data_IF_002194722206
#
_entry.id   IF_002194722206
#
_cell.length_a   1.000
_cell.length_b   1.000
_cell.length_c   1.000
_cell.angle_alpha   90.00
_cell.angle_beta   90.00
_cell.angle_gamma   90.00
#
_symmetry.space_group_name_H-M   'P 1'
#
loop_
_entity.id
_entity.type
_entity.pdbx_description
1 polymer ?
#
# COMPACT_ATOMS: atom_id res chain seq x y z
N UNK A 1 -18.80 -5.83 31.00
CA UNK A 1 -17.94 -4.94 31.68
C UNK A 1 -16.67 -5.19 31.07
N UNK A 2 -15.68 -3.76 30.82
CA UNK A 2 -14.31 -4.21 31.04
C UNK A 2 -13.34 -4.02 31.74
N UNK A 3 -12.62 -5.60 31.63
CA UNK A 3 -11.11 -5.96 32.65
C UNK A 3 -10.72 -4.77 33.24
N UNK A 4 -10.59 -5.05 34.89
CA UNK A 4 -9.92 -3.48 35.08
C UNK A 4 -8.55 -3.00 34.78
N UNK A 5 -7.74 -4.27 34.51
CA UNK A 5 -6.87 -3.99 34.28
C UNK A 5 -6.58 -3.48 32.79
N UNK A 6 -7.07 -3.84 31.97
CA UNK A 6 -7.45 -3.06 30.23
C UNK A 6 -7.66 -1.22 31.26
N UNK A 7 -8.21 -0.84 31.49
CA UNK A 7 -9.06 0.30 31.85
C UNK A 7 -7.27 1.12 33.01
N UNK A 8 -6.95 0.38 33.65
CA UNK A 8 -5.41 1.01 34.28
C UNK A 8 -4.75 0.75 33.24
N UNK A 9 -4.24 -0.28 32.18
CA UNK A 9 -3.43 0.27 31.41
C UNK A 9 -4.12 1.11 30.13
N UNK A 10 -4.86 1.16 29.66
CA UNK A 10 -5.45 2.41 28.94
C UNK A 10 -5.31 4.05 29.61
N UNK A 11 -5.41 4.02 31.19
CA UNK A 11 -5.45 5.21 31.64
C UNK A 11 -4.00 5.93 31.81
N UNK A 12 -3.06 4.72 31.98
CA UNK A 12 -1.49 4.58 32.14
C UNK A 12 -0.69 5.33 30.48
N UNK A 13 -1.79 4.68 29.62
CA UNK A 13 -1.05 4.60 28.23
C UNK A 13 -1.73 6.21 27.51
N UNK A 14 -3.42 6.83 28.30
CA UNK A 14 -3.15 8.14 27.86
C UNK A 14 -2.20 8.96 28.50
N UNK A 15 -2.17 8.90 29.31
CA UNK A 15 -0.96 9.64 30.59
C UNK A 15 -0.13 9.97 29.82
N UNK A 16 0.76 8.64 29.36
CA UNK A 16 1.76 8.34 28.36
C UNK A 16 2.37 9.20 26.75
N UNK A 17 0.95 9.17 26.61
CA UNK A 17 0.51 9.91 25.37
C UNK A 17 0.19 11.30 25.26
N UNK A 18 0.40 12.24 26.32
CA UNK A 18 -0.65 13.34 26.88
C UNK A 18 0.90 13.93 26.57
N UNK A 19 1.68 13.49 27.47
CA UNK A 19 3.20 13.75 27.68
C UNK A 19 4.04 14.05 26.71
N UNK A 20 4.11 13.07 25.85
CA UNK A 20 4.87 12.90 24.73
C UNK A 20 3.58 13.35 23.15
N UNK A 21 2.28 13.99 23.25
CA UNK A 21 1.84 14.48 22.24
C UNK A 21 2.55 15.85 21.56
N UNK A 22 3.58 15.91 20.66
CA UNK A 22 3.70 17.32 20.17
C UNK A 22 2.39 18.34 19.40
N UNK A 23 2.43 19.63 20.26
CA UNK A 23 1.92 20.69 19.64
C UNK A 23 1.01 20.30 18.53
N UNK A 24 1.74 20.71 17.53
CA UNK A 24 1.34 20.06 16.45
C UNK A 24 1.10 18.37 15.86
N UNK A 25 0.19 17.64 16.11
CA UNK A 25 -0.34 16.32 15.93
C UNK A 25 -1.34 16.45 15.18
N UNK A 26 -1.73 15.42 14.43
CA UNK A 26 -2.81 14.91 13.51
C UNK A 26 -3.82 15.08 14.67
N UNK A 27 -5.18 15.49 14.43
CA UNK A 27 -6.38 15.81 15.76
C UNK A 27 -7.02 13.80 15.01
N UNK A 28 -7.46 13.60 14.11
CA UNK A 28 -7.81 12.49 13.81
C UNK A 28 -6.94 11.10 14.09
N UNK A 29 -5.29 11.21 14.49
CA UNK A 29 -5.17 10.04 14.76
C UNK A 29 -5.08 10.02 16.32
N UNK A 30 -5.37 10.94 16.81
CA UNK A 30 -5.76 11.56 18.40
C UNK A 30 -6.95 10.94 19.03
N UNK A 31 -8.13 11.11 17.98
CA UNK A 31 -9.06 10.49 17.80
C UNK A 31 -9.67 8.64 17.70
N UNK A 32 -8.53 8.61 16.76
CA UNK A 32 -8.50 7.07 16.22
C UNK A 32 -7.37 6.60 17.67
N UNK A 33 -6.51 6.83 18.15
CA UNK A 33 -6.12 6.34 19.11
C UNK A 33 -6.92 6.20 20.40
N UNK A 34 -7.47 7.25 21.02
CA UNK A 34 -8.62 7.17 21.92
C UNK A 34 -9.28 6.33 21.68
N UNK A 35 -10.22 5.83 20.42
CA UNK A 35 -11.55 4.67 19.85
C UNK A 35 -10.83 3.34 19.79
N UNK A 36 -9.49 3.07 20.14
CA UNK A 36 -9.01 1.91 20.35
C UNK A 36 -9.06 1.18 21.59
N UNK A 37 -9.52 0.14 22.00
CA UNK A 37 -9.48 -0.83 22.56
C UNK A 37 -8.31 -0.97 23.82
N UNK A 38 -7.25 -0.98 23.11
CA UNK A 38 -5.97 -0.34 23.93
C UNK A 38 -4.97 0.58 22.94
N UNK A 39 -4.86 1.95 23.85
CA UNK A 39 -4.86 3.17 23.81
C UNK A 39 -3.25 3.16 23.12
N UNK A 40 -2.63 3.29 22.08
CA UNK A 40 -1.26 2.98 21.75
C UNK A 40 -0.28 4.61 22.81
N UNK A 41 0.42 4.10 23.32
CA UNK A 41 1.33 4.91 24.78
C UNK A 41 2.05 5.56 23.93
N UNK A 42 2.53 5.84 22.42
CA UNK A 42 3.20 7.33 21.64
C UNK A 42 2.95 7.66 20.87
N UNK A 43 3.00 8.63 20.93
CA UNK A 43 2.77 9.50 19.14
C UNK A 43 3.23 8.73 17.70
N UNK A 44 4.18 8.09 18.18
CA UNK A 44 4.37 6.76 16.75
C UNK A 44 3.46 5.62 16.19
N UNK A 45 3.45 4.85 17.78
CA UNK A 45 2.38 4.04 17.80
C UNK A 45 0.96 4.45 17.35
N UNK A 46 0.62 5.62 17.96
CA UNK A 46 -0.83 6.04 17.14
C UNK A 46 -0.93 6.19 16.02
N UNK A 47 0.14 6.90 15.24
CA UNK A 47 0.61 7.02 13.68
C UNK A 47 0.45 5.96 13.32
N UNK A 48 1.26 5.00 13.32
CA UNK A 48 1.15 3.29 13.14
C UNK A 48 -0.13 2.74 12.95
N UNK A 49 -0.09 2.79 14.01
CA UNK A 49 -2.21 2.25 14.35
C UNK A 49 -2.87 2.65 13.56
N UNK A 50 -3.02 3.99 13.44
CA UNK A 50 -4.25 4.93 12.38
C UNK A 50 -3.75 4.52 11.27
N UNK A 51 -2.68 4.06 10.73
CA UNK A 51 -2.88 3.64 9.41
C UNK A 51 -2.72 2.17 8.82
N UNK A 52 -2.63 1.65 9.94
CA UNK A 52 -2.74 0.41 9.81
C UNK A 52 -4.15 0.10 9.59
N UNK A 53 -5.49 0.90 9.97
CA UNK A 53 -6.71 0.65 10.31
C UNK A 53 -7.17 1.30 9.02
N UNK A 54 -6.35 2.46 8.52
CA UNK A 54 -6.97 3.09 7.45
C UNK A 54 -6.38 2.43 5.84
N UNK A 55 -6.07 1.31 5.42
CA UNK A 55 -5.05 0.53 4.06
C UNK A 55 -5.57 1.84 2.94
N UNK A 56 -6.96 2.07 2.68
CA UNK A 56 -7.47 2.36 1.78
C UNK A 56 -6.80 3.74 1.29
N UNK A 57 -7.34 4.74 2.81
CA UNK A 57 -6.72 6.21 2.94
C UNK A 57 -4.94 6.44 2.60
N UNK A 58 -3.92 5.25 2.97
CA UNK A 58 -2.75 4.76 3.05
C UNK A 58 -2.55 4.72 1.78
N UNK A 59 -3.12 3.97 0.66
CA UNK A 59 -2.74 3.65 -0.86
C UNK A 59 -2.76 5.09 -1.44
N UNK A 60 -4.41 5.60 -0.95
CA UNK A 60 -4.20 7.17 -1.51
C UNK A 60 -3.65 8.24 -1.26
N UNK A 61 -2.63 7.90 -0.39
CA UNK A 61 -1.74 8.91 -0.12
C UNK A 61 -0.44 8.64 -0.73
N UNK A 62 0.20 7.73 -0.93
CA UNK A 62 0.89 6.54 -0.69
C UNK A 62 1.32 7.23 -2.67
N UNK A 63 -0.06 6.94 -3.20
CA UNK A 63 -0.05 7.22 -4.92
C UNK A 63 0.15 8.38 -5.33
N UNK A 64 -0.56 9.72 -4.54
CA UNK A 64 -0.56 11.01 -4.67
C UNK A 64 0.89 11.50 -3.86
N UNK A 65 1.47 10.55 -3.17
CA UNK A 65 2.87 10.73 -2.68
C UNK A 65 4.30 10.87 -3.97
N UNK A 66 3.89 9.87 -4.72
CA UNK A 66 4.65 9.41 -5.77
C UNK A 66 4.27 9.91 -6.80
N UNK A 67 3.31 10.36 -7.35
CA UNK A 67 3.06 11.91 -8.21
C UNK A 67 3.49 12.85 -7.89
N UNK A 68 3.73 13.62 -6.61
CA UNK A 68 3.99 14.64 -6.30
C UNK A 68 5.59 14.41 -6.58
N UNK A 69 6.32 13.14 -6.23
CA UNK A 69 7.49 13.10 -6.07
C UNK A 69 8.15 12.84 -7.74
N UNK A 70 7.32 12.47 -8.64
CA UNK A 70 7.31 11.94 -9.41
C UNK A 70 8.40 11.10 -10.40
N UNK A 71 8.62 10.30 -11.54
CA UNK A 71 9.13 9.61 -12.03
C UNK A 71 10.60 9.56 -12.34
N UNK A 72 11.92 8.93 -11.65
CA UNK A 72 13.34 9.43 -11.80
C UNK A 72 13.02 9.40 -13.08
N UNK A 73 13.76 10.25 -13.44
CA UNK A 73 14.55 10.71 -14.92
C UNK A 73 15.14 9.20 -15.39
N UNK A 74 14.72 8.55 -16.58
CA UNK A 74 15.86 7.55 -17.46
C UNK A 74 15.32 6.49 -16.85
N UNK A 75 14.19 6.06 -15.89
CA UNK A 75 13.55 5.40 -15.13
C UNK A 75 12.43 4.24 -16.02
N UNK A 76 12.79 3.01 -15.79
CA UNK A 76 12.07 1.99 -16.61
C UNK A 76 11.81 0.91 -16.19
N UNK A 77 10.21 0.39 -15.85
CA UNK A 77 9.90 -0.86 -15.20
C UNK A 77 10.56 -2.07 -15.45
N UNK A 78 11.91 -2.58 -14.65
CA UNK A 78 12.05 -4.36 -15.32
C UNK A 78 12.07 -4.71 -13.45
N UNK A 79 12.39 -6.01 -14.80
CA UNK A 79 12.74 -7.11 -13.43
C UNK A 79 14.34 -7.48 -13.04
N UNK A 80 14.64 -7.55 -11.97
CA UNK A 80 15.62 -8.52 -11.18
C UNK A 80 15.92 -9.81 -11.27
N UNK A 81 17.24 -10.08 -11.31
CA UNK A 81 17.24 -11.60 -11.05
C UNK A 81 17.91 -11.79 -9.95
N UNK A 82 18.11 -10.70 -9.27
CA UNK A 82 18.81 -10.95 -7.90
C UNK A 82 17.84 -9.82 -6.54
N UNK A 83 18.12 -10.10 -5.42
CA UNK A 83 17.72 -8.97 -4.64
C UNK A 83 18.60 -8.02 -4.00
N UNK A 84 19.57 -8.16 -4.61
CA UNK A 84 20.82 -7.51 -4.16
C UNK A 84 20.02 -5.55 -5.12
N UNK A 85 20.28 -6.03 -6.50
CA UNK A 85 19.73 -4.93 -7.07
C UNK A 85 18.79 -3.82 -6.59
N UNK A 86 17.90 -5.05 -5.73
CA UNK A 86 16.36 -3.57 -5.01
C UNK A 86 15.30 -3.90 -6.40
N UNK A 87 15.53 -4.41 -7.51
CA UNK A 87 14.89 -4.49 -8.74
C UNK A 87 13.33 -5.86 -8.05
N UNK A 88 12.08 -5.54 -8.53
CA UNK A 88 11.22 -6.58 -8.23
C UNK A 88 12.11 -8.02 -8.91
N UNK A 89 11.52 -9.20 -8.56
CA UNK A 89 12.06 -10.23 -9.15
C UNK A 89 10.75 -10.96 -10.25
N UNK A 90 9.27 -10.51 -9.82
CA UNK A 90 8.47 -10.87 -10.61
C UNK A 90 7.51 -9.55 -10.75
N UNK A 91 6.55 -9.53 -12.10
CA UNK A 91 5.58 -8.33 -12.14
C UNK A 91 4.48 -8.06 -10.87
N UNK A 92 4.36 -8.99 -10.02
CA UNK A 92 3.73 -9.66 -8.87
C UNK A 92 3.94 -7.98 -7.80
N UNK A 93 5.02 -8.16 -7.67
CA UNK A 93 5.82 -7.13 -6.58
C UNK A 93 5.64 -5.48 -7.29
N UNK A 94 4.79 -4.47 -6.79
CA UNK A 94 5.09 -3.64 -7.19
C UNK A 94 6.12 -2.61 -7.61
N UNK A 95 6.23 -1.93 -8.82
CA UNK A 95 7.56 -1.06 -9.28
C UNK A 95 8.10 -0.22 -8.02
N UNK A 96 8.50 0.00 -7.63
CA UNK A 96 9.79 0.98 -6.45
C UNK A 96 10.56 1.11 -7.04
N UNK A 97 11.13 2.46 -7.69
CA UNK A 97 12.46 3.07 -8.40
C UNK A 97 13.62 3.31 -6.89
N UNK A 98 12.46 4.05 -6.08
CA UNK A 98 13.74 4.26 -4.66
C UNK A 98 14.15 3.08 -4.26
N UNK A 99 13.64 1.76 -4.20
CA UNK A 99 14.27 0.80 -3.71
C UNK A 99 15.18 0.03 -4.62
N UNK A 100 15.67 0.50 -5.23
CA UNK A 100 16.78 -0.12 -6.58
C UNK A 100 17.75 1.11 -5.59
N UNK A 101 18.98 0.41 -6.03
CA UNK A 101 20.61 0.92 -5.57
C UNK A 101 20.75 2.06 -5.92
N UNK A 102 20.69 2.17 -7.41
CA UNK A 102 20.90 3.16 -8.36
C UNK A 102 20.40 4.59 -8.49
N UNK A 103 19.05 3.95 -7.57
CA UNK A 103 18.10 5.63 -7.31
C UNK A 103 17.77 5.26 -6.18
N UNK A 104 17.98 4.94 -5.11
CA UNK A 104 18.08 5.34 -3.40
C UNK A 104 18.14 7.06 -3.47
N UNK A 105 17.57 7.44 -2.68
CA UNK A 105 17.67 8.88 -2.14
C UNK A 105 17.92 8.89 -0.84
N UNK A 106 18.29 7.52 -0.35
CA UNK A 106 19.03 7.88 1.03
C UNK A 106 18.23 7.67 2.44
N UNK A 107 18.76 7.50 3.47
CA UNK A 107 17.76 7.73 4.42
C UNK A 107 17.39 9.30 4.78
N UNK A 108 16.12 9.33 5.48
CA UNK A 108 15.38 10.65 5.38
C UNK A 108 14.10 10.67 4.65
N UNK A 109 14.30 9.28 3.28
CA UNK A 109 13.26 9.38 2.19
C UNK A 109 12.32 8.38 1.85
N UNK A 110 11.49 8.10 1.62
CA UNK A 110 10.67 7.06 1.56
C UNK A 110 10.96 6.41 0.54
N UNK A 111 11.51 4.90 0.36
CA UNK A 111 11.46 4.21 -0.26
C UNK A 111 10.31 3.51 -1.44
N UNK A 112 9.26 4.25 -0.94
CA UNK A 112 8.53 3.92 -1.85
C UNK A 112 8.05 5.05 -2.40
N UNK A 113 7.32 6.27 -2.07
CA UNK A 113 7.06 7.49 -2.91
C UNK A 113 8.10 8.48 -3.32
N UNK A 114 9.41 8.63 -2.79
CA UNK A 114 10.23 8.89 -3.15
C UNK A 114 10.15 10.38 -2.13
N UNK A 115 9.23 10.75 -1.44
CA UNK A 115 9.16 11.80 -0.35
C UNK A 115 10.02 11.74 0.73
N UNK A 116 10.27 13.41 1.27
CA UNK A 116 10.98 13.43 2.42
C UNK A 116 10.16 12.51 3.64
N UNK A 117 10.60 12.16 4.38
CA UNK A 117 10.44 11.35 5.70
C UNK A 117 10.86 12.42 7.14
N UNK A 118 9.58 12.68 8.02
CA UNK A 118 9.98 13.97 8.68
C UNK A 118 9.90 12.84 10.53
N UNK A 119 9.37 13.66 11.08
CA UNK A 119 9.60 13.08 12.70
C UNK A 119 8.45 12.04 12.42
N UNK A 120 8.50 11.41 13.32
CA UNK A 120 7.81 10.16 13.20
C UNK A 120 6.77 8.76 12.52
N UNK A 121 7.57 9.30 11.07
CA UNK A 121 7.64 8.49 10.34
C UNK A 121 6.29 9.46 9.36
N UNK A 122 5.76 10.38 9.31
CA UNK A 122 5.06 11.44 8.94
C UNK A 122 5.50 11.97 7.26
N UNK A 123 4.74 12.27 6.63
CA UNK A 123 4.60 12.46 5.25
C UNK A 123 4.75 13.86 4.94
N UNK A 124 4.42 14.73 5.78
CA UNK A 124 4.41 16.09 6.08
C UNK A 124 5.35 16.62 7.35
N UNK A 125 6.11 18.00 7.27
CA UNK A 125 6.57 18.42 7.50
C UNK A 125 5.30 19.27 9.20
N UNK A 126 5.41 18.70 10.07
CA UNK A 126 4.32 19.24 10.78
C UNK A 126 4.74 20.47 11.75
N UNK A 127 6.01 20.48 11.66
CA UNK A 127 6.57 21.42 12.46
C UNK A 127 7.26 22.66 12.25
N UNK A 128 7.07 22.42 10.90
CA UNK A 128 7.71 23.91 10.01
C UNK A 128 9.88 23.81 10.48
N UNK A 129 10.00 22.53 10.56
CA UNK A 129 12.32 22.90 10.74
C UNK A 129 12.77 22.26 9.71
N UNK A 130 12.06 22.20 8.96
CA UNK A 130 12.34 21.03 7.70
C UNK A 130 13.33 20.08 7.89
N UNK A 131 13.38 19.44 9.23
CA UNK A 131 14.27 18.53 9.29
C UNK A 131 13.54 16.92 8.66
N UNK A 132 14.63 16.74 8.37
CA UNK A 132 14.08 15.20 8.09
C UNK A 132 14.57 14.15 8.94
N UNK A 133 13.88 12.86 9.15
CA UNK A 133 14.01 11.71 10.26
C UNK A 133 15.07 10.82 9.39
N UNK A 134 16.33 11.17 9.57
CA UNK A 134 17.19 10.07 8.81
C UNK A 134 17.43 8.96 9.62
N UNK A 135 16.56 8.30 10.28
CA UNK A 135 16.39 6.87 11.11
C UNK A 135 15.45 6.48 10.63
N UNK A 136 14.73 6.54 9.35
CA UNK A 136 13.74 6.38 8.67
C UNK A 136 13.65 6.43 7.23
N UNK A 137 13.37 5.18 6.22
CA UNK A 137 13.35 5.32 4.91
C UNK A 137 11.87 4.92 4.20
N UNK A 138 11.04 5.18 5.06
CA UNK A 138 9.43 4.57 5.29
C UNK A 138 8.56 5.37 5.89
N UNK A 139 7.77 6.60 5.26
CA UNK A 139 6.19 6.59 5.64
C UNK A 139 5.42 5.94 6.77
N UNK A 140 4.83 5.81 7.59
CA UNK A 140 3.79 4.82 8.29
C UNK A 140 2.78 4.13 7.28
N UNK A 141 2.42 5.62 6.82
CA UNK A 141 1.08 5.63 5.54
C UNK A 141 1.94 4.68 4.05
N UNK A 142 2.77 4.82 3.88
CA UNK A 142 3.93 3.90 2.67
C UNK A 142 4.13 2.70 2.99
N UNK A 143 4.29 2.03 4.04
CA UNK A 143 4.11 1.07 5.06
C UNK A 143 2.51 0.28 4.73
N UNK A 144 1.92 0.89 4.97
CA UNK A 144 1.10 0.30 5.11
C UNK A 144 0.07 -0.25 3.71
N UNK A 145 0.27 1.00 2.41
CA UNK A 145 -0.19 0.82 1.59
C UNK A 145 1.08 -0.07 0.63
N UNK A 146 2.05 -0.61 0.64
CA UNK A 146 3.35 -1.33 0.54
C UNK A 146 2.72 -2.55 0.47
N UNK A 147 2.05 -3.00 2.19
CA UNK A 147 1.42 -4.48 2.75
C UNK A 147 0.00 -4.69 1.69
N UNK A 148 -0.77 -3.77 1.49
CA UNK A 148 -1.68 -3.77 1.03
C UNK A 148 -1.70 -4.31 -0.46
N UNK A 149 -0.47 -3.53 -1.12
CA UNK A 149 -0.19 -4.34 -2.81
C UNK A 149 0.65 -5.08 -2.59
N UNK A 150 1.18 -5.15 -1.75
CA UNK A 150 1.67 -6.96 -1.73
C UNK A 150 1.23 -8.05 -1.17
N UNK A 151 0.26 -7.88 -0.32
CA UNK A 151 -0.91 -8.81 0.27
C UNK A 151 -2.14 -8.64 0.49
N UNK A 152 -2.74 -8.70 -0.76
CA UNK A 152 -4.32 -7.44 -0.49
C UNK A 152 -5.24 -8.69 -0.07
N UNK A 153 -5.28 -9.47 -0.08
CA UNK A 153 -5.99 -10.50 0.93
C UNK A 153 -6.41 -10.19 2.31
N UNK A 154 -5.00 -9.62 3.01
CA UNK A 154 -4.97 -9.37 4.16
C UNK A 154 -6.40 -8.38 4.38
N UNK A 155 -6.89 -7.45 3.79
CA UNK A 155 -7.61 -6.47 3.34
C UNK A 155 -8.80 -6.87 2.59
N UNK A 156 -9.18 -7.80 2.53
CA UNK A 156 -10.85 -7.93 2.27
C UNK A 156 -12.13 -6.90 2.42
N UNK A 157 -11.66 -6.74 4.33
CA UNK A 157 -12.96 -6.24 5.08
C UNK A 157 -12.97 -5.27 4.26
N UNK A 158 -11.41 -3.93 4.89
CA UNK A 158 -12.04 -2.78 3.69
C UNK A 158 -12.28 -2.49 2.38
N UNK A 159 -12.02 -3.23 1.65
CA UNK A 159 -12.09 -3.40 0.05
C UNK A 159 -13.59 -3.89 0.15
N UNK A 160 -14.06 -5.04 0.84
CA UNK A 160 -15.49 -5.40 0.78
C UNK A 160 -16.46 -4.15 0.77
N UNK A 161 -15.85 -3.39 2.29
CA UNK A 161 -16.63 -1.94 2.71
C UNK A 161 -16.86 -1.21 1.51
N UNK A 162 -15.65 -0.49 0.97
CA UNK A 162 -15.12 0.23 -0.26
C UNK A 162 -16.66 -0.27 -1.12
N UNK A 163 -16.65 -1.40 -1.79
CA UNK A 163 -17.74 -2.00 -2.29
C UNK A 163 -18.76 -2.13 -1.95
N UNK A 164 -19.20 -1.56 -1.27
CA UNK A 164 -21.02 -1.86 -0.54
C UNK A 164 -20.96 -3.19 0.02
N UNK A 165 -20.14 -4.05 0.16
CA UNK A 165 -20.22 -5.56 0.30
C UNK A 165 -20.88 -6.06 -0.87
N UNK A 166 -20.83 -5.62 -2.14
CA UNK A 166 -21.32 -6.21 -3.34
C UNK A 166 -19.78 -6.81 -3.71
N UNK A 167 -20.14 -7.85 -4.71
CA UNK A 167 -19.31 -8.67 -5.69
C UNK A 167 -19.07 -7.28 -6.50
N UNK A 168 -18.25 -7.32 -6.67
CA UNK A 168 -17.55 -6.33 -8.38
C UNK A 168 -17.85 -6.98 -9.49
N UNK A 169 -17.73 -8.37 -9.50
CA UNK A 169 -17.72 -8.96 -10.71
C UNK A 169 -19.84 -8.84 -10.80
N UNK A 170 -20.54 -9.69 -9.92
CA UNK A 170 -21.86 -9.88 -10.11
C UNK A 170 -22.84 -9.42 -9.27
N UNK A 171 -22.50 -7.84 -8.85
CA UNK A 171 -22.99 -7.19 -7.72
C UNK A 171 -24.14 -7.66 -6.96
N UNK A 172 -23.71 -9.11 -6.56
CA UNK A 172 -24.55 -10.17 -5.49
C UNK A 172 -23.92 -9.36 -4.67
N UNK A 173 -24.50 -10.05 -3.33
CA UNK A 173 -24.04 -9.54 -1.55
C UNK A 173 -22.69 -10.98 -1.90
N UNK A 174 -22.01 -10.09 -1.32
CA UNK A 174 -20.28 -10.32 -0.96
C UNK A 174 -20.48 -12.13 0.17
N UNK A 175 -20.00 -13.23 -0.29
CA UNK A 175 -20.27 -14.51 0.37
C UNK A 175 -18.81 -14.60 1.62
N UNK A 176 -18.98 -15.85 2.64
CA UNK A 176 -17.81 -15.44 3.36
C UNK A 176 -16.50 -15.87 2.88
N UNK A 177 -16.83 -16.78 1.75
CA UNK A 177 -16.06 -17.15 0.54
C UNK A 177 -15.30 -16.17 -0.25
N UNK A 178 -15.43 -15.19 -0.50
CA UNK A 178 -15.24 -14.00 -1.13
C UNK A 178 -14.04 -13.42 -1.27
N UNK A 179 -12.82 -13.36 -2.40
CA UNK A 179 -11.41 -13.15 -2.42
C UNK A 179 -11.70 -11.55 -3.04
N UNK A 180 -10.12 -11.53 -2.89
CA UNK A 180 -9.59 -10.28 -3.88
C UNK A 180 -8.97 -11.07 -4.49
N UNK A 181 -9.12 -9.90 -5.79
CA UNK A 181 -8.65 -9.95 -7.47
C UNK A 181 -8.17 -8.68 -7.70
N UNK A 182 -7.28 -8.77 -9.12
CA UNK A 182 -7.48 -7.65 -9.32
C UNK A 182 -7.81 -7.34 -10.62
N UNK A 183 -8.77 -6.09 -10.71
CA UNK A 183 -9.71 -5.74 -12.20
C UNK A 183 -8.66 -5.97 -13.57
N UNK A 184 -7.98 -5.51 -14.12
CA UNK A 184 -6.89 -5.89 -14.72
C UNK A 184 -5.87 -6.97 -14.64
N UNK A 185 -5.91 -8.01 -14.94
CA UNK A 185 -4.52 -8.98 -14.28
C UNK A 185 -3.30 -8.62 -14.51
N UNK A 186 -2.45 -8.25 -13.43
CA UNK A 186 -0.57 -8.24 -13.18
C UNK A 186 -0.25 -8.49 -14.71
N UNK A 187 -0.07 -9.30 -15.04
CA UNK A 187 0.37 -10.19 -16.20
C UNK A 187 0.04 -8.79 -17.78
N UNK A 188 -0.95 -8.64 -17.65
CA UNK A 188 -1.24 -7.58 -18.42
C UNK A 188 -1.14 -6.16 -18.40
N UNK A 189 -0.93 -5.91 -16.85
CA UNK A 189 -0.04 -4.52 -16.59
C UNK A 189 0.97 -4.72 -16.71
N UNK A 190 1.84 -6.15 -17.14
CA UNK A 190 3.63 -6.10 -17.17
C UNK A 190 3.32 -5.92 -18.82
N UNK A 191 2.80 -6.22 -20.01
CA UNK A 191 2.47 -6.63 -20.68
C UNK A 191 2.28 -5.03 -21.61
N UNK A 192 1.51 -4.43 -21.29
CA UNK A 192 0.73 -3.37 -22.05
C UNK A 192 0.96 -2.02 -21.12
N UNK A 193 1.19 -2.00 -20.00
CA UNK A 193 1.53 -0.66 -19.56
C UNK A 193 2.62 -0.25 -18.87
N UNK A 194 3.68 -1.48 -18.90
CA UNK A 194 5.05 -1.05 -18.32
C UNK A 194 5.68 0.09 -18.98
N UNK A 195 5.85 0.36 -19.86
CA UNK A 195 6.16 2.08 -20.12
C UNK A 195 5.64 3.42 -19.77
N UNK A 196 4.46 2.95 -19.17
CA UNK A 196 3.39 4.03 -17.91
C UNK A 196 4.26 4.70 -17.13
N UNK A 197 4.59 5.60 -16.93
CA UNK A 197 4.92 6.64 -15.58
C UNK A 197 4.30 6.21 -14.47
N UNK A 198 5.61 5.67 -13.50
CA UNK A 198 5.68 5.30 -12.65
C UNK A 198 4.32 5.18 -11.61
N UNK A 199 3.90 6.53 -11.44
CA UNK A 199 2.66 7.19 -10.17
C UNK A 199 1.58 6.32 -10.65
N UNK A 200 1.36 6.16 -12.23
CA UNK A 200 0.02 5.88 -13.00
C UNK A 200 0.26 4.34 -12.89
N UNK A 201 1.33 3.40 -12.49
CA UNK A 201 1.97 1.85 -12.28
C UNK A 201 0.89 1.90 -11.34
N UNK A 202 1.64 2.47 -10.28
CA UNK A 202 0.69 1.82 -8.78
C UNK A 202 -0.62 1.74 -8.35
N UNK A 203 -1.13 2.32 -9.32
CA UNK A 203 -2.86 2.19 -9.79
C UNK A 203 -3.07 0.23 -9.54
N UNK A 204 -2.73 -0.14 -10.25
CA UNK A 204 -2.83 -1.26 -10.68
C UNK A 204 -2.16 -2.62 -9.51
N UNK A 205 -1.85 -2.02 -8.42
CA UNK A 205 -1.75 -2.96 -7.34
C UNK A 205 -2.33 -2.23 -6.54
N UNK A 206 -2.86 -1.31 -6.38
CA UNK A 206 -4.15 -0.13 -5.12
C UNK A 206 -5.20 -0.30 -5.25
N UNK A 207 -5.96 -0.09 -4.21
CA UNK A 207 -7.69 -0.09 -4.60
C UNK A 207 -7.76 0.56 -5.80
N UNK A 208 -7.61 1.33 -6.79
CA UNK A 208 -8.40 1.32 -8.27
C UNK A 208 -8.84 -0.07 -8.67
N UNK A 209 -7.52 -0.68 -8.94
CA UNK A 209 -7.55 -2.15 -9.43
C UNK A 209 -7.70 -3.37 -8.57
N UNK A 210 -7.96 -3.11 -7.33
CA UNK A 210 -8.32 -4.45 -6.57
C UNK A 210 -9.65 -4.27 -6.39
N UNK A 211 -10.16 -5.30 -6.28
CA UNK A 211 -11.71 -5.73 -5.98
C UNK A 211 -12.08 -7.32 -5.15
N UNK A 212 -13.06 -7.73 -4.67
CA UNK A 212 -13.82 -8.15 -3.88
C UNK A 212 -14.55 -9.21 -4.74
N UNK A 213 -14.45 -10.45 -5.39
CA UNK A 213 -15.52 -11.02 -5.80
C UNK A 213 -15.42 -12.35 -4.97
N UNK A 214 -16.98 -12.68 -5.28
CA UNK A 214 -17.26 -14.03 -4.72
C UNK A 214 -16.63 -14.90 -5.78
N UNK A 215 -16.33 -16.36 -4.98
CA UNK A 215 -15.37 -17.49 -5.44
C UNK A 215 -15.70 -18.22 -6.76
N UNK A 216 -17.14 -17.88 -6.93
CA UNK A 216 -17.72 -18.43 -8.40
C UNK A 216 -17.41 -17.68 -9.57
N UNK A 217 -17.56 -16.52 -9.53
CA UNK A 217 -17.31 -15.52 -10.19
C UNK A 217 -15.39 -15.41 -10.38
N UNK A 218 -15.13 -15.86 -9.34
CA UNK A 218 -13.43 -15.53 -9.48
C UNK A 218 -12.89 -16.82 -10.44
N UNK A 219 -13.76 -18.01 -10.05
CA UNK A 219 -13.60 -19.38 -11.24
C UNK A 219 -13.87 -19.30 -12.49
N UNK A 220 -14.54 -18.25 -12.75
CA UNK A 220 -14.89 -17.73 -14.15
C UNK A 220 -13.78 -16.84 -14.77
N UNK A 221 -13.50 -15.84 -14.08
CA UNK A 221 -12.09 -14.93 -14.32
C UNK A 221 -10.84 -15.38 -14.64
N UNK A 222 -10.69 -16.23 -13.67
CA UNK A 222 -9.62 -16.98 -13.67
C UNK A 222 -9.59 -17.88 -14.95
N UNK A 223 -10.20 -18.36 -15.47
CA UNK A 223 -10.82 -18.84 -16.70
C UNK A 223 -10.45 -18.49 -17.80
N UNK A 224 -11.27 -17.30 -18.19
CA UNK A 224 -10.80 -16.44 -19.03
C UNK A 224 -9.38 -15.87 -18.98
N UNK A 225 -8.64 -15.52 -17.88
CA UNK A 225 -7.46 -15.15 -17.75
C UNK A 225 -6.07 -16.18 -18.18
N UNK A 226 -6.59 -17.59 -18.00
CA UNK A 226 -5.26 -18.38 -18.36
C UNK A 226 -5.52 -19.06 -19.42
N UNK A 227 -7.05 -18.81 -20.64
CA UNK A 227 -7.26 -18.70 -21.86
C UNK A 227 -6.12 -17.43 -22.99
N UNK A 228 -6.64 -16.42 -21.92
CA UNK A 228 -5.67 -15.05 -22.58
C UNK A 228 -3.93 -15.44 -22.21
N UNK A 229 -3.59 -15.99 -21.34
CA UNK A 229 -1.97 -16.04 -20.91
C UNK A 229 -1.84 -17.19 -22.08
N UNK A 230 -2.31 -18.42 -22.11
CA UNK A 230 -1.97 -19.22 -23.72
C UNK A 230 -1.86 -18.67 -25.04
N UNK A 231 -2.76 -18.24 -24.89
CA UNK A 231 -3.03 -16.63 -26.53
C UNK A 231 -1.93 -16.67 -26.34
N UNK A 232 -1.44 -15.57 -25.47
CA UNK A 232 0.30 -15.11 -25.32
C UNK A 232 0.88 -15.58 -25.56
N UNK A 233 1.01 -16.87 -24.65
CA UNK A 233 2.55 -17.94 -24.74
C UNK A 233 2.51 -18.35 -26.03
N UNK A 234 1.31 -19.20 -26.95
CA UNK A 234 1.53 -19.49 -28.11
C UNK A 234 1.72 -18.15 -29.64
N UNK A 235 1.57 -16.76 -29.31
CA UNK A 235 1.58 -15.57 -30.43
C UNK A 235 3.36 -15.09 -29.41
N UNK A 236 3.95 -15.36 -28.87
CA UNK A 236 5.16 -15.10 -28.42
C UNK A 236 6.16 -16.33 -29.15
N UNK A 237 5.64 -17.38 -29.33
CA UNK A 237 6.35 -18.69 -30.39
C UNK A 237 6.34 -18.40 -31.47
N UNK A 238 5.91 -17.89 -32.36
CA UNK A 238 5.24 -17.22 -33.46
C UNK A 238 5.90 -16.32 -34.19
N UNK A 239 6.51 -15.55 -33.18
CA UNK A 239 7.73 -14.15 -33.87
C UNK A 239 8.96 -14.54 -34.61
N UNK A 240 9.27 -13.85 -35.73
CA UNK A 240 10.09 -14.66 -36.82
C UNK A 240 10.98 -13.85 -35.51
N UNK A 241 12.00 -14.67 -35.72
CA UNK A 241 13.37 -13.99 -34.82
C UNK A 241 13.81 -13.52 -35.81
N UNK A 242 14.62 -11.93 -35.20
CA UNK A 242 15.16 -11.30 -35.59
C UNK A 242 16.41 -11.20 -35.58
#
# INVERSE_FOLDING_TARGET
MASTFREERNAKARERLARSLPSLFPPEVIAHAHARPLIPPTPRLAIESYWRHHPIRADRLARALATRAGHPQGWTWRLGSDKASGLPLTFRTPPAPFREAARTLGPGHCRVCGGPVFRLGWHRDLWGDGVLNRRAEWHAGCVTAWKLWTAPSDFVAPLAKLQQRRCAASGKRLLKTAEVDHRTPLFRVWRDFRDAPWPDLLGYWGAPNLQVINRAAHVEKCGDEAAERSAFGRGADDAPAA
#
